data_IF_699253095478
#
_entry.id   IF_699253095478
#
_cell.length_a   1.000
_cell.length_b   1.000
_cell.length_c   1.000
_cell.angle_alpha   90.00
_cell.angle_beta   90.00
_cell.angle_gamma   90.00
#
_symmetry.space_group_name_H-M   'P 1'
#
loop_
_entity.id
_entity.type
_entity.pdbx_description
1 polymer ?
#
# COMPACT_ATOMS: atom_id res chain seq x y z
N UNK A 1 3.45 18.11 -11.89
CA UNK A 1 2.72 19.58 -11.93
C UNK A 1 2.80 20.63 -10.90
N UNK A 2 3.14 20.72 -9.38
CA UNK A 2 3.15 21.37 -8.67
C UNK A 2 4.52 22.09 -8.91
N UNK A 3 5.85 21.54 -9.09
CA UNK A 3 7.12 22.12 -9.68
C UNK A 3 6.79 23.04 -10.79
N UNK A 4 5.87 22.84 -11.67
CA UNK A 4 5.38 23.40 -13.51
C UNK A 4 4.63 24.78 -12.43
N UNK A 5 3.93 24.58 -11.28
CA UNK A 5 3.57 25.59 -11.11
C UNK A 5 4.32 26.86 -10.33
N UNK A 6 5.21 26.41 -9.38
CA UNK A 6 6.18 26.99 -8.58
C UNK A 6 7.06 27.37 -9.59
N UNK A 7 7.37 27.34 -10.71
CA UNK A 7 8.47 28.05 -11.77
C UNK A 7 7.42 29.10 -12.29
N UNK A 8 5.75 28.50 -12.36
CA UNK A 8 5.22 29.92 -12.99
C UNK A 8 4.99 31.12 -12.05
N UNK A 9 5.07 31.06 -10.76
CA UNK A 9 4.32 31.91 -9.68
C UNK A 9 5.60 32.41 -9.09
N UNK A 10 6.65 31.47 -9.14
CA UNK A 10 7.92 32.57 -9.14
C UNK A 10 8.75 33.54 -10.14
N UNK A 11 8.04 33.75 -11.05
CA UNK A 11 8.49 34.53 -12.16
C UNK A 11 9.55 33.84 -13.33
N UNK A 12 10.32 33.05 -12.45
CA UNK A 12 11.90 32.79 -12.76
C UNK A 12 12.04 32.29 -14.07
N UNK A 13 10.84 31.00 -14.54
CA UNK A 13 11.16 30.03 -15.74
C UNK A 13 9.16 29.59 -15.98
N UNK A 14 7.81 31.46 -16.65
CA UNK A 14 7.22 31.01 -16.63
C UNK A 14 6.21 30.19 -17.93
N UNK A 15 7.40 30.14 -18.64
CA UNK A 15 7.21 29.14 -20.36
C UNK A 15 7.42 27.85 -19.60
N UNK A 16 8.70 27.45 -19.09
CA UNK A 16 8.95 26.35 -18.76
C UNK A 16 8.15 25.41 -18.28
N UNK A 17 7.38 26.63 -16.82
CA UNK A 17 6.93 26.39 -16.23
C UNK A 17 5.09 25.47 -16.86
N UNK A 18 4.62 26.39 -17.65
CA UNK A 18 3.66 26.34 -18.34
C UNK A 18 3.71 24.70 -19.14
N UNK A 19 4.84 24.49 -19.90
CA UNK A 19 4.93 23.30 -20.41
C UNK A 19 4.83 21.72 -19.69
N UNK A 20 5.70 22.09 -18.58
CA UNK A 20 5.69 21.38 -17.48
C UNK A 20 4.27 21.04 -16.85
N UNK A 21 3.48 21.93 -16.50
CA UNK A 21 2.15 21.89 -16.48
C UNK A 21 1.23 21.04 -17.68
N UNK A 22 1.24 21.70 -18.79
CA UNK A 22 0.88 21.24 -19.78
C UNK A 22 0.95 19.82 -20.11
N UNK A 23 2.58 19.32 -20.35
CA UNK A 23 2.51 18.15 -20.58
C UNK A 23 1.90 16.96 -19.09
N UNK A 24 2.39 17.07 -17.83
CA UNK A 24 2.08 16.77 -17.04
C UNK A 24 0.48 17.16 -16.83
N UNK A 25 -0.50 17.17 -17.15
CA UNK A 25 -1.65 17.28 -17.21
C UNK A 25 -2.28 16.02 -18.44
N UNK A 26 -1.44 16.76 -19.38
CA UNK A 26 -2.27 15.64 -20.70
C UNK A 26 -1.21 14.32 -20.91
N UNK A 27 -0.44 14.00 -20.13
CA UNK A 27 0.02 12.69 -19.84
C UNK A 27 -0.44 12.34 -18.58
N UNK A 28 -1.24 12.32 -18.21
CA UNK A 28 -2.57 12.33 -16.63
C UNK A 28 -3.58 12.28 -17.42
N UNK A 29 -4.35 12.69 -18.35
CA UNK A 29 -5.40 12.65 -19.60
C UNK A 29 -4.88 11.37 -20.35
N UNK A 30 -3.74 10.96 -21.12
CA UNK A 30 -3.38 10.10 -22.06
C UNK A 30 -3.26 8.94 -21.12
N UNK A 31 -2.74 8.88 -20.50
CA UNK A 31 -2.43 7.76 -19.25
C UNK A 31 -4.06 7.00 -18.98
N UNK A 32 -4.96 7.84 -18.90
CA UNK A 32 -6.29 7.27 -17.70
C UNK A 32 -7.53 7.26 -18.82
N UNK A 33 -7.31 7.74 -20.20
CA UNK A 33 -8.36 7.56 -21.13
C UNK A 33 -7.90 6.96 -21.84
N UNK A 34 -6.74 6.84 -22.70
CA UNK A 34 -6.16 6.24 -23.56
C UNK A 34 -5.64 4.49 -23.30
N UNK A 35 -4.36 5.02 -22.29
CA UNK A 35 -3.21 3.92 -22.45
C UNK A 35 -4.21 2.47 -21.32
N UNK A 36 -5.09 3.07 -20.18
CA UNK A 36 -5.27 2.50 -19.13
C UNK A 36 -6.63 1.24 -19.89
N UNK A 37 -7.52 1.99 -20.79
CA UNK A 37 -8.31 1.17 -21.69
C UNK A 37 -7.92 0.23 -22.01
N UNK A 38 -6.81 0.40 -22.85
CA UNK A 38 -6.61 -0.74 -23.85
C UNK A 38 -6.04 -1.72 -22.80
N UNK A 39 -5.87 -1.58 -21.50
CA UNK A 39 -5.19 -2.87 -21.42
C UNK A 39 -6.23 -3.27 -20.36
N UNK A 40 -7.34 -2.84 -19.90
CA UNK A 40 -8.68 -3.00 -19.05
C UNK A 40 -9.75 -1.91 -19.21
N UNK A 41 -10.46 -2.40 -20.18
CA UNK A 41 -11.87 -1.60 -20.38
C UNK A 41 -11.96 -0.37 -19.20
N UNK A 42 -12.39 -0.91 -17.72
CA UNK A 42 -13.24 -0.66 -16.65
C UNK A 42 -11.79 -0.03 -15.52
N UNK A 43 -10.45 -0.47 -15.80
CA UNK A 43 -9.51 0.22 -14.82
C UNK A 43 -9.12 1.15 -14.25
N UNK A 44 -9.73 2.45 -15.06
CA UNK A 44 -9.36 3.63 -14.44
C UNK A 44 -10.47 4.02 -14.35
N UNK A 45 -11.90 3.60 -14.63
CA UNK A 45 -13.33 3.88 -13.65
C UNK A 45 -13.24 3.20 -12.36
N UNK A 46 -12.85 2.18 -12.41
CA UNK A 46 -12.82 1.70 -11.14
C UNK A 46 -11.82 2.26 -10.40
N UNK A 47 -10.80 2.45 -10.92
CA UNK A 47 -9.57 2.98 -9.52
C UNK A 47 -10.25 4.86 -9.25
N UNK A 48 -10.44 5.35 -10.48
CA UNK A 48 -11.31 6.70 -9.98
C UNK A 48 -12.43 6.48 -8.76
N UNK A 49 -13.43 5.61 -9.03
CA UNK A 49 -14.38 5.39 -7.96
C UNK A 49 -14.03 4.90 -6.24
N UNK A 50 -12.75 3.92 -6.53
CA UNK A 50 -12.17 3.53 -5.30
C UNK A 50 -11.29 4.40 -4.87
N UNK A 51 -10.74 5.57 -5.52
CA UNK A 51 -9.82 6.44 -4.77
C UNK A 51 -11.12 8.02 -4.46
N UNK A 52 -11.87 8.32 -5.49
CA UNK A 52 -12.76 10.00 -5.45
C UNK A 52 -14.20 9.53 -6.03
N UNK A 53 -14.98 8.76 -5.35
CA UNK A 53 -16.08 8.13 -5.79
C UNK A 53 -16.76 9.31 -5.04
N UNK A 54 -16.32 9.63 -3.92
CA UNK A 54 -17.46 10.80 -3.35
C UNK A 54 -17.53 11.92 -3.90
N UNK A 55 -16.43 12.48 -5.58
CA UNK A 55 -16.49 13.39 -6.26
C UNK A 55 -17.87 13.02 -7.10
N UNK A 56 -18.65 11.85 -7.25
CA UNK A 56 -19.10 11.01 -8.50
C UNK A 56 -20.46 11.34 -8.28
N UNK A 57 -21.71 11.24 -8.92
CA UNK A 57 -22.95 10.94 -9.04
C UNK A 57 -23.01 9.92 -9.20
N UNK A 58 -22.37 8.73 -10.26
CA UNK A 58 -22.76 7.31 -10.31
C UNK A 58 -21.85 6.57 -10.20
N UNK A 59 -22.16 5.14 -10.58
CA UNK A 59 -21.76 4.02 -10.00
C UNK A 59 -20.10 3.75 -11.03
N UNK A 60 -19.62 4.68 -11.97
CA UNK A 60 -18.85 4.82 -12.69
C UNK A 60 -18.38 6.52 -13.10
N UNK A 61 -17.02 6.11 -12.95
CA UNK A 61 -16.81 8.39 -13.46
C UNK A 61 -14.85 8.05 -14.27
N UNK A 62 -15.56 8.88 -15.01
CA UNK A 62 -14.85 9.65 -15.84
C UNK A 62 -13.49 9.90 -15.03
N UNK A 63 -12.16 10.62 -15.57
CA UNK A 63 -10.96 11.40 -14.83
C UNK A 63 -11.58 13.04 -14.59
N UNK A 64 -12.81 13.31 -16.30
CA UNK A 64 -13.03 14.79 -16.26
C UNK A 64 -14.48 15.01 -15.06
N UNK A 65 -14.45 13.97 -14.93
CA UNK A 65 -16.06 14.04 -13.61
C UNK A 65 -15.74 14.02 -12.43
N UNK A 66 -14.75 13.31 -11.95
CA UNK A 66 -13.92 14.01 -10.75
C UNK A 66 -13.83 15.11 -10.31
N UNK A 67 -13.14 15.58 -11.93
CA UNK A 67 -12.43 17.04 -11.68
C UNK A 67 -13.82 18.19 -11.83
N UNK A 68 -14.52 17.93 -12.38
CA UNK A 68 -15.72 18.58 -12.36
C UNK A 68 -16.51 18.46 -10.71
N UNK A 69 -16.27 17.49 -10.51
CA UNK A 69 -17.29 17.32 -9.65
C UNK A 69 -16.26 17.96 -8.31
N UNK A 70 -15.17 18.30 -8.69
CA UNK A 70 -14.14 18.63 -7.14
C UNK A 70 -14.46 20.21 -7.44
N UNK A 71 -14.12 20.67 -8.84
CA UNK A 71 -14.15 22.40 -8.94
C UNK A 71 -15.77 23.06 -8.84
N UNK A 72 -16.95 22.33 -9.10
CA UNK A 72 -18.62 22.43 -8.77
C UNK A 72 -18.91 22.54 -7.62
N UNK A 73 -18.42 22.04 -6.65
CA UNK A 73 -18.50 22.01 -4.99
C UNK A 73 -17.36 21.94 -4.53
N UNK A 74 -16.99 23.31 -4.16
CA UNK A 74 -15.74 23.67 -3.73
C UNK A 74 -15.78 24.08 -1.97
N UNK A 75 -17.52 23.62 -1.24
CA UNK A 75 -17.37 23.19 -0.22
C UNK A 75 -17.37 22.41 0.20
N UNK A 76 -17.69 21.14 -0.61
CA UNK A 76 -17.11 19.82 -0.03
C UNK A 76 -15.81 19.39 -0.15
N UNK A 77 -14.85 20.21 -1.15
CA UNK A 77 -13.68 19.92 -1.21
C UNK A 77 -13.24 20.41 -0.10
N UNK A 78 -13.04 21.58 0.75
CA UNK A 78 -13.00 21.84 2.02
C UNK A 78 -13.31 20.81 2.92
N UNK A 79 -14.29 20.41 3.60
CA UNK A 79 -14.76 18.95 4.12
C UNK A 79 -14.06 18.10 4.15
N UNK A 80 -13.54 17.58 2.84
CA UNK A 80 -13.29 16.28 2.86
C UNK A 80 -11.42 16.66 2.54
N UNK A 81 -10.86 17.76 2.49
CA UNK A 81 -9.31 17.97 3.05
C UNK A 81 -9.32 17.63 4.31
N UNK A 82 -10.15 18.59 5.21
CA UNK A 82 -10.31 18.83 6.84
C UNK A 82 -10.77 17.25 7.39
N UNK A 83 -11.50 16.46 6.76
CA UNK A 83 -11.91 15.45 7.35
C UNK A 83 -11.06 13.84 7.09
N UNK A 84 -10.50 12.96 7.55
CA UNK A 84 -10.48 13.01 9.38
C UNK A 84 -9.82 14.40 9.87
N UNK A 85 -10.18 14.98 10.08
CA UNK A 85 -8.91 16.06 10.79
C UNK A 85 -7.52 15.29 11.78
N UNK A 86 -7.95 14.45 12.79
CA UNK A 86 -6.78 14.27 13.10
C UNK A 86 -5.92 13.29 12.20
N UNK A 87 -6.17 12.70 11.39
CA UNK A 87 -5.42 11.86 10.33
C UNK A 87 -4.64 13.21 9.35
N UNK A 88 -5.27 14.09 9.28
CA UNK A 88 -4.76 15.06 8.27
C UNK A 88 -3.52 15.69 9.21
N UNK A 89 -3.96 16.35 10.54
CA UNK A 89 -3.13 16.71 11.41
C UNK A 89 -2.38 15.87 11.81
N UNK A 90 -1.96 14.77 12.12
CA UNK A 90 -0.82 14.03 12.13
C UNK A 90 0.14 13.60 10.62
N UNK A 91 -0.43 13.49 9.72
CA UNK A 91 -0.13 13.96 8.31
C UNK A 91 0.56 14.66 8.11
N UNK A 92 0.43 15.82 8.94
CA UNK A 92 1.24 17.08 8.45
C UNK A 92 2.75 17.74 9.27
N UNK A 93 1.89 17.04 10.69
CA UNK A 93 2.98 17.26 11.88
C UNK A 93 4.24 16.01 11.50
N UNK A 94 3.80 14.70 11.21
CA UNK A 94 4.66 14.14 10.79
C UNK A 94 6.16 14.32 9.51
N UNK A 95 5.55 15.04 8.70
CA UNK A 95 6.51 16.09 7.58
C UNK A 95 6.91 16.83 7.81
N UNK A 96 6.59 17.84 8.93
CA UNK A 96 6.82 19.52 8.90
C UNK A 96 8.06 19.34 10.52
N UNK A 97 7.63 18.44 11.24
CA UNK A 97 8.30 18.59 12.65
C UNK A 97 10.01 17.57 12.24
N UNK A 98 10.01 16.96 11.60
CA UNK A 98 11.66 16.73 11.05
C UNK A 98 12.76 17.67 10.47
N UNK A 99 11.45 18.73 10.00
CA UNK A 99 11.97 20.03 9.16
C UNK A 99 11.78 21.34 9.88
N UNK A 100 11.40 21.02 11.58
CA UNK A 100 11.28 22.00 12.41
C UNK A 100 10.25 23.40 11.89
N UNK A 101 8.95 22.49 11.16
CA UNK A 101 7.93 23.45 10.83
C UNK A 101 8.11 24.20 9.86
N UNK A 102 9.39 24.62 8.91
CA UNK A 102 9.78 25.46 7.96
C UNK A 102 9.03 25.43 6.73
N UNK A 103 8.29 23.91 6.07
CA UNK A 103 7.58 23.93 5.20
C UNK A 103 5.82 24.47 5.29
N UNK A 104 5.97 24.52 6.69
CA UNK A 104 4.47 25.61 6.90
C UNK A 104 4.17 26.89 6.58
N UNK A 105 5.84 27.25 6.82
CA UNK A 105 5.53 28.61 6.55
C UNK A 105 6.27 29.37 4.86
N UNK A 106 6.84 28.14 4.62
CA UNK A 106 7.52 28.41 3.21
C UNK A 106 6.77 28.29 1.85
N UNK A 107 6.70 29.06 1.19
CA UNK A 107 5.28 29.28 0.00
C UNK A 107 5.80 28.46 -1.21
N UNK A 108 7.14 28.34 -1.52
CA UNK A 108 7.81 27.32 -2.38
C UNK A 108 7.58 25.70 -1.98
N UNK A 109 7.22 25.93 -0.79
CA UNK A 109 6.83 24.25 -0.61
C UNK A 109 5.20 23.95 -0.33
N UNK A 110 4.68 24.88 -0.22
CA UNK A 110 3.11 24.52 -0.52
C UNK A 110 2.68 24.56 -1.92
N UNK A 111 3.64 25.16 -2.97
CA UNK A 111 3.69 25.66 -4.37
C UNK A 111 3.46 24.31 -5.03
N UNK A 112 5.11 23.56 -4.55
CA UNK A 112 5.52 22.00 -5.06
C UNK A 112 4.87 21.18 -4.56
N UNK A 113 4.42 20.95 -3.04
CA UNK A 113 3.82 20.06 -2.16
C UNK A 113 2.43 20.34 -2.43
N UNK A 114 1.82 21.25 -3.12
CA UNK A 114 0.14 21.54 -2.49
C UNK A 114 -0.48 20.96 -3.58
N UNK A 115 0.03 20.56 -4.61
CA UNK A 115 -0.76 19.54 -5.54
C UNK A 115 -0.77 17.86 -5.21
N UNK A 116 0.40 17.30 -4.83
CA UNK A 116 0.57 16.45 -4.06
C UNK A 116 -0.68 15.86 -3.09
N UNK A 117 -0.28 17.06 -1.89
CA UNK A 117 -0.88 16.96 -0.86
C UNK A 117 -2.65 16.96 -1.26
N UNK A 118 -3.01 17.71 -1.94
CA UNK A 118 -4.24 17.73 -2.56
C UNK A 118 -4.78 16.25 -2.85
N UNK A 119 -4.31 16.08 -3.69
CA UNK A 119 -4.57 14.29 -4.08
C UNK A 119 -4.54 13.53 -3.13
N UNK A 120 -3.60 13.20 -1.94
CA UNK A 120 -3.76 12.57 -0.80
C UNK A 120 -5.03 13.16 0.38
N UNK A 121 -4.90 14.38 0.33
CA UNK A 121 -6.25 14.56 1.45
C UNK A 121 -7.51 13.93 0.30
N UNK A 122 -7.63 14.43 -0.65
CA UNK A 122 -9.12 14.06 -1.41
C UNK A 122 -9.16 12.23 -2.08
N UNK A 123 -8.18 11.70 -1.61
CA UNK A 123 -7.96 10.31 -1.71
C UNK A 123 -8.40 9.18 -0.59
N UNK A 124 -9.62 8.73 -1.34
CA UNK A 124 -10.23 7.56 -0.06
C UNK A 124 -9.29 6.45 0.26
N UNK A 125 -9.01 5.97 0.70
CA UNK A 125 -8.59 4.39 1.67
C UNK A 125 -7.83 5.18 3.18
N UNK A 126 -7.78 3.94 3.95
CA UNK A 126 -7.07 3.68 4.91
C UNK A 126 -5.61 4.37 5.05
N UNK A 127 -4.78 3.80 4.09
CA UNK A 127 -3.66 3.89 4.17
C UNK A 127 -2.95 5.44 3.26
N UNK A 128 -3.64 5.91 2.88
CA UNK A 128 -3.48 7.28 1.96
C UNK A 128 -2.71 8.09 2.62
N UNK A 129 -3.25 8.23 3.54
CA UNK A 129 -2.22 9.67 4.81
C UNK A 129 -1.19 8.71 5.90
N UNK A 130 -0.44 7.49 5.44
CA UNK A 130 0.19 6.93 6.09
C UNK A 130 1.56 7.41 5.33
N UNK A 131 2.89 8.39 6.16
CA UNK A 131 4.03 8.45 6.39
C UNK A 131 4.75 7.44 5.98
N UNK A 132 4.30 6.27 6.68
CA UNK A 132 5.53 5.01 6.07
C UNK A 132 5.15 4.19 4.72
N UNK A 133 4.21 4.25 4.07
CA UNK A 133 4.14 3.95 2.10
C UNK A 133 4.51 5.11 1.67
N UNK A 134 4.45 4.38 0.31
CA UNK A 134 5.15 4.97 -0.83
C UNK A 134 4.31 6.49 -1.03
N UNK A 135 3.34 6.97 -0.44
CA UNK A 135 2.46 8.18 -0.98
C UNK A 135 2.84 9.04 -0.37
N UNK A 136 3.56 8.68 0.20
CA UNK A 136 4.72 9.98 1.52
C UNK A 136 5.95 10.62 0.13
N UNK A 137 6.17 9.34 -0.78
CA UNK A 137 7.43 10.10 -1.44
C UNK A 137 7.17 11.01 -2.85
N UNK A 138 5.80 11.40 -2.55
CA UNK A 138 4.98 12.47 -3.76
C UNK A 138 5.46 13.17 -3.15
N UNK A 139 5.16 14.15 -1.93
CA UNK A 139 4.88 14.64 -0.74
C UNK A 139 6.52 15.65 -0.98
N UNK A 140 7.64 14.36 -0.20
CA UNK A 140 8.44 14.87 0.47
C UNK A 140 9.56 15.62 -0.25
N UNK A 141 9.93 15.17 -1.74
CA UNK A 141 10.59 16.74 -2.31
C UNK A 141 10.26 17.88 -2.14
N UNK A 142 8.94 18.15 -2.32
CA UNK A 142 8.93 19.38 -2.13
C UNK A 142 8.98 20.20 -1.10
N UNK A 143 8.38 19.35 -0.06
CA UNK A 143 8.80 20.41 1.16
C UNK A 143 10.29 20.32 1.85
N UNK A 144 11.37 19.51 1.14
CA UNK A 144 12.82 19.56 1.56
C UNK A 144 13.02 20.64 0.53
N UNK A 145 13.06 20.74 -0.66
CA UNK A 145 13.08 21.60 -1.59
C UNK A 145 12.62 23.33 -1.52
N UNK A 146 11.64 23.19 -0.53
CA UNK A 146 10.62 24.14 0.09
C UNK A 146 12.06 24.82 1.20
N UNK A 147 12.35 24.15 2.08
CA UNK A 147 12.25 24.50 3.47
C UNK A 147 13.87 24.64 2.62
N UNK A 148 14.67 24.07 1.66
CA UNK A 148 15.93 24.57 1.36
C UNK A 148 15.95 25.98 0.70
N UNK A 149 14.93 26.12 -0.38
CA UNK A 149 14.45 28.16 -0.53
C UNK A 149 13.89 28.53 0.59
N UNK A 150 13.54 28.18 1.28
CA UNK A 150 12.84 29.60 2.50
C UNK A 150 14.76 29.53 2.91
N UNK A 151 15.62 28.29 3.74
CA UNK A 151 17.10 28.87 4.37
C UNK A 151 17.29 29.73 3.22
N UNK A 152 17.77 29.80 2.00
CA UNK A 152 18.56 30.40 1.16
C UNK A 152 18.10 31.44 1.08
N UNK A 153 16.69 32.28 1.79
CA UNK A 153 16.48 33.71 1.46
C UNK A 153 16.79 34.10 3.25
N UNK A 154 16.99 33.02 4.29
CA UNK A 154 17.13 33.63 5.65
C UNK A 154 18.13 33.16 6.47
N UNK A 155 19.39 33.14 5.64
CA UNK A 155 20.39 32.50 6.35
C UNK A 155 20.86 32.89 8.02
N UNK A 156 20.11 34.36 8.17
CA UNK A 156 20.35 34.71 9.28
C UNK A 156 19.41 34.57 10.88
N UNK A 157 18.33 33.41 10.26
CA UNK A 157 17.56 32.76 11.36
C UNK A 157 18.25 31.56 11.95
N UNK A 158 19.51 31.26 10.93
CA UNK A 158 20.07 30.01 11.66
C UNK A 158 20.80 30.43 12.56
N UNK A 159 20.22 30.67 13.93
CA UNK A 159 21.00 31.39 15.30
C UNK A 159 20.66 29.59 16.20
N UNK A 160 22.07 29.75 16.90
CA UNK A 160 22.31 28.80 18.29
C UNK A 160 20.92 28.03 18.71
N UNK A 161 20.49 29.17 19.17
CA UNK A 161 18.48 28.94 19.80
C UNK A 161 17.65 27.82 18.35
N UNK A 162 17.61 28.38 17.29
CA UNK A 162 17.22 27.62 16.28
C UNK A 162 17.45 26.08 15.83
N UNK A 163 18.86 26.12 16.15
CA UNK A 163 19.46 24.71 16.03
C UNK A 163 19.15 24.04 16.96
N UNK A 164 18.98 24.16 18.42
CA UNK A 164 18.92 23.43 19.45
C UNK A 164 17.38 23.31 19.28
N UNK A 165 16.53 24.38 18.70
CA UNK A 165 15.16 23.74 18.70
C UNK A 165 14.72 22.60 17.35
N UNK A 166 15.99 23.05 16.17
CA UNK A 166 15.66 21.87 15.02
C UNK A 166 16.30 20.21 15.82
N UNK A 167 16.93 20.26 16.65
CA UNK A 167 17.51 19.18 16.83
C UNK A 167 16.41 18.42 17.78
N UNK A 168 15.99 19.38 18.63
CA UNK A 168 15.00 18.94 19.09
C UNK A 168 13.85 18.23 18.44
N UNK A 169 14.14 19.07 17.46
CA UNK A 169 12.50 18.63 16.68
C UNK A 169 12.72 16.96 15.42
N UNK A 170 14.38 17.00 15.50
CA UNK A 170 14.30 15.55 14.71
C UNK A 170 14.18 14.57 15.88
N UNK A 171 15.00 14.75 16.88
CA UNK A 171 14.90 13.69 18.43
C UNK A 171 13.28 13.42 18.69
N UNK A 172 12.18 14.27 18.39
CA UNK A 172 10.90 14.00 18.90
C UNK A 172 10.44 13.59 17.45
N UNK A 173 11.12 13.68 16.29
CA UNK A 173 10.21 12.51 15.53
C UNK A 173 11.26 11.12 15.04
N UNK A 174 12.50 11.11 15.61
CA UNK A 174 13.21 9.58 15.61
C UNK A 174 12.23 8.88 16.72
N UNK A 175 11.99 9.81 18.08
CA UNK A 175 11.20 9.56 19.35
C UNK A 175 9.91 8.66 18.93
N UNK A 176 9.08 9.47 17.84
CA UNK A 176 7.65 9.18 17.27
C UNK A 176 7.76 7.82 16.50
N UNK A 177 8.84 7.89 15.26
CA UNK A 177 8.92 6.44 14.62
C UNK A 177 9.55 5.75 15.02
N UNK A 178 10.07 5.80 16.24
CA UNK A 178 10.13 4.45 17.35
C UNK A 178 9.29 4.01 18.24
N UNK A 179 8.51 4.92 18.52
CA UNK A 179 7.10 4.47 19.59
C UNK A 179 5.91 4.64 19.08
N UNK A 180 5.87 4.88 17.65
CA UNK A 180 4.31 4.73 16.80
C UNK A 180 3.93 3.39 16.93
N UNK A 181 2.61 2.89 18.03
CA UNK A 181 2.30 1.30 17.73
C UNK A 181 2.72 0.84 16.39
N UNK A 182 3.44 -0.62 16.12
CA UNK A 182 3.70 -1.04 14.87
C UNK A 182 2.33 -2.14 14.90
N UNK A 183 1.96 -0.70 13.39
CA UNK A 183 1.03 -1.22 12.64
C UNK A 183 1.49 -2.19 11.74
N UNK A 184 0.23 -3.18 11.07
CA UNK A 184 0.69 -3.39 10.10
C UNK A 184 1.48 -3.37 8.70
N UNK A 185 1.61 -1.45 8.98
CA UNK A 185 1.89 -0.78 7.73
C UNK A 185 3.51 -0.26 7.95
N UNK A 186 3.79 -0.75 9.15
CA UNK A 186 5.25 -0.30 10.00
C UNK A 186 6.05 -1.05 10.48
N UNK A 187 6.62 -2.40 9.57
CA UNK A 187 7.18 -3.60 9.55
C UNK A 187 8.92 -2.55 9.00
N UNK A 188 9.22 -1.53 9.03
CA UNK A 188 10.25 -1.22 8.01
C UNK A 188 11.50 -1.91 8.46
N UNK A 189 11.72 -2.05 9.48
CA UNK A 189 13.46 -2.52 10.15
C UNK A 189 12.77 -4.15 11.07
N UNK A 190 11.95 -4.36 10.59
CA UNK A 190 11.34 -5.73 11.81
C UNK A 190 12.78 -6.76 11.29
N UNK A 191 13.43 -7.08 10.36
CA UNK A 191 14.60 -7.57 10.20
C UNK A 191 16.39 -7.22 11.26
N UNK A 192 15.80 -6.07 11.41
CA UNK A 192 17.18 -5.34 12.32
C UNK A 192 16.40 -4.86 13.90
N UNK A 193 15.34 -4.26 14.30
CA UNK A 193 14.81 -3.99 14.94
C UNK A 193 13.60 -5.34 15.51
N UNK A 194 12.77 -5.51 16.63
CA UNK A 194 11.46 -6.19 16.40
C UNK A 194 10.56 -5.34 16.20
N UNK A 195 9.61 -5.55 15.84
CA UNK A 195 7.79 -5.46 14.76
C UNK A 195 7.56 -5.14 16.46
N UNK A 196 7.65 -6.04 17.48
CA UNK A 196 6.66 -5.81 18.59
C UNK A 196 7.91 -6.17 19.87
N UNK A 197 7.54 -5.68 21.12
CA UNK A 197 8.50 -6.06 22.20
C UNK A 197 7.37 -6.57 23.10
N UNK A 198 5.78 -6.91 23.05
CA UNK A 198 4.94 -7.37 23.76
C UNK A 198 3.55 -7.55 23.23
N UNK A 199 3.76 -9.21 22.99
CA UNK A 199 4.81 -9.96 22.38
C UNK A 199 5.87 -9.91 22.01
N UNK A 200 7.20 -10.30 22.16
CA UNK A 200 8.57 -10.11 20.80
C UNK A 200 8.33 -10.82 19.28
N UNK A 201 8.28 -10.35 18.60
CA UNK A 201 7.92 -10.95 17.10
C UNK A 201 9.22 -10.41 16.46
N UNK A 202 10.17 -11.37 16.23
CA UNK A 202 11.29 -10.97 15.28
C UNK A 202 11.68 -11.57 14.71
N UNK A 203 11.47 -11.62 13.08
CA UNK A 203 12.09 -13.05 12.44
C UNK A 203 13.19 -12.39 11.42
N UNK A 204 14.37 -13.12 11.76
CA UNK A 204 15.58 -12.33 11.15
C UNK A 204 15.59 -12.62 10.14
N UNK A 205 16.74 -12.27 9.10
CA UNK A 205 16.57 -12.16 7.51
C UNK A 205 16.96 -13.44 7.46
N UNK A 206 17.75 -14.24 7.68
CA UNK A 206 18.51 -15.72 7.16
C UNK A 206 17.58 -16.54 7.44
N UNK A 207 16.75 -16.54 8.50
CA UNK A 207 15.06 -17.34 8.39
C UNK A 207 14.13 -17.15 7.14
N UNK A 208 14.00 -15.98 6.89
CA UNK A 208 13.04 -15.56 5.75
C UNK A 208 13.93 -16.27 4.22
N UNK A 209 15.36 -15.79 4.15
CA UNK A 209 16.31 -16.49 2.77
C UNK A 209 16.23 -18.03 2.61
N UNK A 210 15.67 -18.64 4.55
CA UNK A 210 15.98 -20.07 4.41
C UNK A 210 14.20 -20.45 3.59
N UNK A 211 13.41 -19.64 4.29
CA UNK A 211 11.69 -20.35 3.62
C UNK A 211 11.09 -19.99 2.51
N UNK A 212 12.36 -18.99 1.98
CA UNK A 212 11.99 -18.49 0.38
C UNK A 212 12.71 -19.35 -0.30
N UNK A 213 13.74 -20.16 0.28
CA UNK A 213 14.48 -21.53 -0.49
C UNK A 213 13.60 -22.73 -0.76
N UNK A 214 12.77 -22.65 0.45
CA UNK A 214 12.14 -24.30 0.44
C UNK A 214 10.77 -23.65 -0.76
N UNK A 215 10.22 -23.13 -0.18
CA UNK A 215 8.87 -22.56 -1.19
C UNK A 215 9.22 -22.15 -2.49
N UNK A 216 9.87 -21.96 -3.20
CA UNK A 216 10.46 -21.52 -4.51
C UNK A 216 10.32 -22.34 -5.55
N UNK A 217 10.38 -23.82 -5.39
CA UNK A 217 9.88 -24.78 -6.35
C UNK A 217 8.53 -25.00 -6.19
N UNK A 218 7.83 -24.80 -5.47
CA UNK A 218 6.32 -24.74 -5.61
C UNK A 218 5.86 -23.76 -6.93
N UNK A 219 6.48 -22.50 -6.77
CA UNK A 219 6.08 -21.33 -7.87
C UNK A 219 6.62 -21.96 -9.25
N UNK A 220 7.04 -22.37 -9.35
CA UNK A 220 8.07 -23.65 -10.25
C UNK A 220 7.07 -24.07 -10.90
N UNK A 221 5.98 -24.75 -10.15
CA UNK A 221 5.02 -25.55 -10.61
C UNK A 221 4.07 -25.04 -11.06
N UNK A 222 3.49 -23.97 -11.06
CA UNK A 222 2.65 -22.77 -11.98
C UNK A 222 2.48 -22.29 -13.21
N UNK A 223 2.11 -22.74 -13.93
CA UNK A 223 2.41 -22.61 -15.80
C UNK A 223 2.31 -21.27 -15.78
N UNK A 224 3.50 -20.40 -16.66
CA UNK A 224 3.18 -19.03 -17.13
C UNK A 224 1.90 -18.06 -17.01
N UNK A 225 0.93 -19.09 -17.97
CA UNK A 225 0.00 -18.53 -18.40
C UNK A 225 -0.90 -18.75 -17.75
N UNK A 226 -1.32 -19.66 -16.58
CA UNK A 226 -1.97 -20.08 -15.68
C UNK A 226 -2.91 -18.74 -14.74
N UNK A 227 -4.12 -18.56 -14.88
CA UNK A 227 -4.77 -17.78 -13.72
C UNK A 227 -4.17 -18.01 -12.22
N UNK A 228 -3.92 -17.21 -11.13
CA UNK A 228 -3.61 -17.68 -9.60
C UNK A 228 -4.21 -16.31 -9.26
N UNK A 229 -4.24 -16.88 -7.66
CA UNK A 229 -4.89 -15.91 -6.63
C UNK A 229 -3.79 -16.37 -5.23
N UNK A 230 -2.80 -15.85 -4.79
CA UNK A 230 -1.90 -15.63 -4.09
C UNK A 230 -2.23 -14.72 -2.41
N UNK A 231 -1.41 -15.16 -1.52
CA UNK A 231 -0.84 -13.88 -0.78
C UNK A 231 -0.18 -12.85 -1.43
N UNK A 232 0.04 -11.78 -0.65
CA UNK A 232 0.38 -10.49 -1.22
C UNK A 232 1.79 -10.45 -1.35
N UNK A 233 2.43 -11.18 -0.31
CA UNK A 233 3.88 -11.40 -0.50
C UNK A 233 4.22 -12.16 -1.67
N UNK A 234 3.51 -13.23 -2.05
CA UNK A 234 3.68 -14.50 -3.27
C UNK A 234 3.83 -13.39 -5.06
N UNK A 235 2.80 -12.39 -4.24
CA UNK A 235 2.17 -11.46 -5.91
C UNK A 235 3.10 -11.25 -6.66
N UNK A 236 4.13 -10.75 -5.97
CA UNK A 236 5.38 -10.00 -6.92
C UNK A 236 6.18 -11.27 -8.14
N UNK A 237 6.65 -12.12 -7.50
CA UNK A 237 6.47 -13.28 -7.90
C UNK A 237 6.13 -14.31 -9.12
N UNK A 238 5.03 -13.87 -8.75
CA UNK A 238 3.68 -13.97 -10.10
C UNK A 238 2.90 -12.76 -11.08
N UNK A 239 4.33 -11.58 -10.41
CA UNK A 239 3.40 -10.34 -11.51
C UNK A 239 3.53 -10.54 -13.26
N UNK A 240 4.36 -11.36 -13.93
CA UNK A 240 4.48 -11.75 -15.08
C UNK A 240 3.07 -12.22 -15.83
N UNK A 241 2.27 -13.14 -15.15
CA UNK A 241 1.15 -13.07 -15.40
C UNK A 241 0.20 -12.24 -15.80
N UNK A 242 -0.82 -12.56 -17.13
CA UNK A 242 -1.86 -12.07 -17.13
C UNK A 242 -3.04 -11.44 -15.92
N UNK A 243 -3.63 -12.85 -15.19
CA UNK A 243 -4.18 -13.01 -14.61
C UNK A 243 -3.73 -13.31 -12.95
N UNK A 244 -3.84 -12.51 -12.57
CA UNK A 244 -3.65 -12.63 -11.34
C UNK A 244 -4.31 -11.67 -9.97
N UNK A 245 -4.46 -12.48 -9.24
CA UNK A 245 -5.60 -12.03 -7.69
C UNK A 245 -4.95 -11.95 -7.05
N UNK A 246 -5.52 -11.50 -5.58
CA UNK A 246 -4.96 -11.20 -4.55
C UNK A 246 -5.71 -12.20 -3.76
N UNK A 247 -5.83 -13.64 -2.81
CA UNK A 247 -6.27 -14.45 -1.43
C UNK A 247 -6.81 -13.20 -0.70
N UNK A 248 -8.43 -13.32 -0.35
CA UNK A 248 -8.98 -14.49 -0.55
C UNK A 248 -10.05 -14.27 -1.98
N UNK A 249 -10.00 -13.56 -2.78
CA UNK A 249 -10.58 -13.86 -3.92
C UNK A 249 -10.13 -14.83 -5.24
N UNK A 250 -10.85 -15.63 -5.56
CA UNK A 250 -10.35 -16.90 -6.10
C UNK A 250 -11.56 -16.42 -7.78
N UNK A 251 -11.93 -15.60 -7.91
CA UNK A 251 -13.14 -15.51 -8.83
C UNK A 251 -12.48 -13.89 -9.61
N UNK A 252 -12.60 -14.09 -11.37
CA UNK A 252 -12.30 -13.05 -12.01
C UNK A 252 -13.33 -13.00 -12.91
N UNK A 253 -12.98 -11.61 -13.31
CA UNK A 253 -13.63 -11.61 -14.95
C UNK A 253 -12.61 -11.53 -16.00
N UNK A 254 -13.06 -12.71 -17.05
CA UNK A 254 -12.13 -12.61 -18.39
C UNK A 254 -12.69 -11.40 -19.09
N UNK A 255 -11.77 -11.22 -20.14
CA UNK A 255 -11.87 -10.68 -21.42
C UNK A 255 -13.28 -10.28 -21.86
N UNK A 256 -14.19 -12.02 -21.90
CA UNK A 256 -15.43 -11.99 -22.43
C UNK A 256 -16.68 -11.49 -21.33
N UNK A 257 -16.28 -10.73 -20.28
CA UNK A 257 -16.79 -10.22 -18.91
C UNK A 257 -17.19 -11.55 -17.84
N UNK A 258 -16.96 -12.61 -18.34
CA UNK A 258 -17.40 -14.08 -17.54
C UNK A 258 -16.98 -14.19 -16.19
N UNK A 259 -17.53 -14.43 -14.69
CA UNK A 259 -16.71 -14.45 -14.17
C UNK A 259 -16.28 -15.64 -14.25
N UNK A 260 -15.04 -15.96 -14.19
CA UNK A 260 -14.22 -17.33 -13.72
C UNK A 260 -13.68 -17.72 -12.98
N UNK A 261 -13.05 -18.67 -12.07
CA UNK A 261 -12.28 -19.11 -10.83
C UNK A 261 -10.97 -19.60 -11.60
N UNK A 262 -9.77 -19.07 -10.82
CA UNK A 262 -8.37 -19.19 -10.80
C UNK A 262 -8.36 -20.50 -11.11
N UNK A 263 -7.21 -20.90 -11.53
CA UNK A 263 -6.85 -22.21 -12.15
C UNK A 263 -5.65 -22.34 -11.02
N UNK A 264 -4.93 -21.52 -10.23
CA UNK A 264 -4.21 -21.99 -8.50
C UNK A 264 -4.45 -20.98 -7.69
N UNK A 265 -4.79 -21.87 -6.78
CA UNK A 265 -4.26 -20.52 -5.39
C UNK A 265 -2.84 -21.01 -5.02
N UNK A 266 -2.53 -20.08 -4.34
CA UNK A 266 -1.51 -20.34 -3.93
C UNK A 266 -0.94 -19.27 -2.29
N UNK A 267 -0.83 -19.58 -1.48
CA UNK A 267 -0.60 -18.56 0.24
C UNK A 267 0.47 -19.57 1.28
N UNK A 268 1.32 -18.32 1.19
CA UNK A 268 2.38 -18.23 2.34
C UNK A 268 1.60 -18.23 3.48
N UNK A 269 1.44 -18.97 4.71
CA UNK A 269 0.91 -18.93 5.96
C UNK A 269 1.69 -19.18 6.89
N UNK A 270 2.99 -19.29 6.64
CA UNK A 270 4.33 -18.97 7.64
C UNK A 270 4.59 -18.16 7.97
N UNK A 271 4.51 -16.83 7.15
CA UNK A 271 4.38 -15.38 7.56
C UNK A 271 3.42 -15.13 8.38
N UNK A 272 2.30 -15.87 8.06
CA UNK A 272 1.62 -14.77 9.05
C UNK A 272 1.39 -15.67 10.28
N UNK A 273 1.60 -17.08 10.59
CA UNK A 273 2.11 -17.77 11.72
C UNK A 273 3.24 -16.80 12.59
N UNK A 274 3.88 -16.39 11.88
CA UNK A 274 5.49 -15.83 12.52
C UNK A 274 4.46 -14.59 13.04
N UNK A 275 3.56 -13.91 12.69
CA UNK A 275 3.08 -12.30 13.11
C UNK A 275 2.29 -12.61 13.96
N UNK A 276 1.02 -13.69 14.27
CA UNK A 276 0.12 -13.48 14.51
C UNK A 276 0.02 -13.13 16.20
N UNK A 277 1.33 -13.59 16.81
CA UNK A 277 1.18 -13.03 18.04
C UNK A 277 0.78 -11.79 18.21
N UNK A 278 1.34 -11.08 17.79
CA UNK A 278 1.41 -9.36 17.45
C UNK A 278 0.53 -8.79 17.03
N UNK A 279 -0.14 -9.38 15.85
CA UNK A 279 -0.78 -8.78 14.98
C UNK A 279 -2.11 -9.64 14.65
N UNK A 280 -2.94 -8.59 14.90
CA UNK A 280 -4.69 -9.13 15.05
C UNK A 280 -5.15 -9.59 13.68
N UNK A 281 -4.79 -8.37 12.78
CA UNK A 281 -4.41 -8.62 10.99
C UNK A 281 -4.46 -9.55 10.31
N UNK A 282 -3.02 -9.96 10.78
CA UNK A 282 -2.17 -11.46 10.57
C UNK A 282 -3.00 -12.52 11.25
N UNK A 283 -3.27 -12.49 12.59
CA UNK A 283 -4.32 -14.13 12.85
C UNK A 283 -5.46 -13.69 12.39
N UNK A 284 -6.00 -12.79 12.12
CA UNK A 284 -7.56 -13.12 11.51
C UNK A 284 -7.46 -13.25 9.99
N UNK A 285 -6.24 -12.94 8.94
CA UNK A 285 -6.22 -13.43 7.79
C UNK A 285 -5.79 -14.58 7.62
N UNK A 286 -5.23 -15.36 8.88
CA UNK A 286 -4.26 -16.74 9.15
C UNK A 286 -5.38 -17.48 9.24
N UNK A 287 -6.40 -16.74 10.35
CA UNK A 287 -7.87 -18.14 10.12
C UNK A 287 -9.01 -17.98 8.94
N UNK A 288 -8.59 -16.85 8.30
CA UNK A 288 -10.07 -16.61 6.87
C UNK A 288 -9.09 -17.63 5.94
N UNK A 289 -8.11 -17.72 5.76
CA UNK A 289 -7.32 -18.86 4.73
C UNK A 289 -6.99 -19.84 4.95
N UNK A 290 -7.21 -20.54 6.64
CA UNK A 290 -7.29 -21.69 6.58
C UNK A 290 -8.46 -22.52 6.48
N UNK A 291 -9.62 -21.49 6.81
CA UNK A 291 -11.20 -21.85 6.48
C UNK A 291 -11.64 -21.70 5.07
N UNK A 292 -10.98 -21.17 4.38
CA UNK A 292 -10.92 -20.49 2.90
C UNK A 292 -10.45 -22.35 2.02
N UNK A 293 -9.37 -22.49 2.70
CA UNK A 293 -8.56 -23.92 2.02
C UNK A 293 -9.08 -25.44 2.40
N UNK A 294 -9.66 -25.15 3.53
CA UNK A 294 -10.52 -25.94 3.79
C UNK A 294 -11.85 -26.29 3.51
N UNK A 295 -12.88 -25.61 2.91
CA UNK A 295 -13.71 -25.76 2.37
C UNK A 295 -13.35 -25.75 0.49
N UNK A 296 -12.21 -25.61 0.00
CA UNK A 296 -12.08 -25.64 -1.40
C UNK A 296 -11.72 -27.08 -1.35
N UNK A 297 -10.74 -27.96 -0.36
CA UNK A 297 -10.64 -29.01 -0.01
C UNK A 297 -11.77 -29.94 -0.12
N UNK A 298 -12.65 -29.90 1.08
CA UNK A 298 -13.75 -30.39 1.00
C UNK A 298 -14.99 -30.68 0.01
N UNK A 299 -14.70 -29.58 -0.45
CA UNK A 299 -15.94 -29.21 -2.19
C UNK A 299 -15.25 -29.90 -3.19
N UNK A 300 -13.94 -30.40 -3.24
CA UNK A 300 -13.49 -31.26 -4.43
C UNK A 300 -13.16 -29.89 -5.57
N UNK A 301 -13.23 -28.86 -5.16
CA UNK A 301 -13.27 -27.72 -6.12
C UNK A 301 -11.83 -27.74 -6.45
N UNK A 302 -10.55 -27.48 -5.68
CA UNK A 302 -9.24 -27.69 -5.83
C UNK A 302 -8.76 -28.73 -5.01
N UNK A 303 -7.65 -29.06 -5.61
CA UNK A 303 -6.75 -30.99 -4.90
C UNK A 303 -5.25 -29.75 -4.17
N UNK A 304 -5.37 -30.17 -3.17
CA UNK A 304 -3.94 -29.75 -2.57
C UNK A 304 -2.66 -30.55 -3.47
N UNK A 305 -1.85 -29.58 -4.24
CA UNK A 305 -1.24 -30.19 -5.07
C UNK A 305 0.18 -30.04 -4.54
N UNK A 306 0.45 -29.23 -3.69
CA UNK A 306 1.84 -28.91 -3.05
C UNK A 306 1.73 -28.59 -1.65
N UNK A 307 2.74 -28.44 -0.94
CA UNK A 307 2.56 -28.15 0.50
C UNK A 307 4.16 -28.41 1.35
N UNK A 308 4.98 -26.90 1.20
CA UNK A 308 5.91 -26.84 2.03
C UNK A 308 6.57 -25.67 2.80
N UNK A 309 7.24 -26.03 3.75
CA UNK A 309 6.95 -24.61 4.95
C UNK A 309 6.13 -23.79 5.16
N UNK A 310 5.16 -24.51 5.22
CA UNK A 310 3.79 -23.19 5.62
C UNK A 310 3.17 -22.68 4.15
N UNK A 311 3.67 -23.21 3.18
CA UNK A 311 3.62 -22.69 2.17
C UNK A 311 2.50 -23.73 1.52
N UNK A 312 1.07 -23.47 0.41
CA UNK A 312 0.01 -24.01 0.17
C UNK A 312 0.13 -23.91 -0.67
N UNK A 313 0.05 -25.10 -2.00
CA UNK A 313 -0.19 -24.65 -3.76
C UNK A 313 -1.34 -25.64 -3.74
N UNK A 314 -2.98 -25.10 -4.24
CA UNK A 314 -3.82 -25.20 -4.89
C UNK A 314 -3.94 -25.50 -6.42
N UNK A 315 -4.66 -26.65 -7.00
CA UNK A 315 -5.10 -26.54 -8.48
C UNK A 315 -6.71 -26.83 -8.51
N UNK A 316 -7.14 -25.95 -9.57
CA UNK A 316 -8.61 -26.21 -9.56
C UNK A 316 -8.75 -27.40 -10.60
N UNK A 317 -9.85 -28.08 -10.10
CA UNK A 317 -10.00 -29.93 -10.33
C UNK A 317 -8.45 -30.95 -10.66
N UNK A 318 -8.02 -30.57 -9.93
CA UNK A 318 -6.94 -31.98 -9.67
C UNK A 318 -6.95 -32.74 -8.36
N UNK A 319 -6.58 -33.45 -8.69
CA UNK A 319 -6.54 -34.90 -7.72
C UNK A 319 -5.55 -34.18 -7.05
N UNK A 320 -5.62 -34.11 -5.32
CA UNK A 320 -5.17 -34.02 -4.12
C UNK A 320 -3.72 -34.75 -4.80
N UNK A 321 -2.35 -34.36 -3.87
CA UNK A 321 -1.36 -35.12 -3.62
C UNK A 321 -1.48 -35.52 -2.20
N UNK A 322 -1.17 -36.73 -2.06
CA UNK A 322 -1.35 -37.41 -0.57
C UNK A 322 -0.65 -36.94 0.80
N UNK A 323 1.06 -36.56 0.19
CA UNK A 323 1.91 -36.00 1.18
C UNK A 323 2.03 -34.89 1.45
N UNK A 324 1.62 -34.26 0.27
CA UNK A 324 1.20 -32.51 0.42
C UNK A 324 -0.18 -32.12 1.31
N UNK A 325 -1.09 -33.05 1.00
CA UNK A 325 -2.19 -33.11 2.27
C UNK A 325 -1.90 -33.36 3.52
N UNK A 326 -1.40 -34.34 3.87
CA UNK A 326 -0.72 -35.27 5.12
C UNK A 326 -0.09 -33.42 5.54
N UNK A 327 0.76 -33.41 4.96
CA UNK A 327 2.00 -32.28 5.66
C UNK A 327 0.86 -30.82 5.85
N UNK A 328 -0.24 -30.38 5.05
CA UNK A 328 -0.90 -29.63 5.27
C UNK A 328 -2.23 -30.08 6.05
N UNK A 329 -2.37 -31.00 6.79
CA UNK A 329 -3.68 -31.59 7.99
C UNK A 329 -2.35 -31.55 9.42
N UNK A 330 -1.31 -31.29 9.11
CA UNK A 330 -0.07 -31.53 10.31
C UNK A 330 -0.26 -29.73 10.80
N UNK A 331 -0.34 -28.84 9.79
CA UNK A 331 0.44 -27.46 9.58
C UNK A 331 -0.99 -26.97 10.30
N UNK A 332 -2.02 -27.60 9.53
CA UNK A 332 -3.22 -27.08 10.50
C UNK A 332 -3.68 -27.16 11.79
N UNK A 333 -3.10 -28.65 11.94
CA UNK A 333 -3.43 -28.57 14.07
C UNK A 333 -1.98 -27.90 14.59
N UNK A 334 -1.51 -27.69 14.14
CA UNK A 334 0.11 -26.64 14.72
C UNK A 334 -0.78 -25.36 15.00
N UNK A 335 -1.33 -24.81 14.07
CA UNK A 335 -1.78 -23.24 14.16
C UNK A 335 -3.20 -23.02 14.51
N UNK A 336 -4.19 -24.17 14.64
CA UNK A 336 -5.19 -24.01 15.32
C UNK A 336 -4.71 -24.52 16.79
N UNK A 337 -3.65 -24.77 17.08
CA UNK A 337 -3.49 -25.01 18.87
C UNK A 337 -3.22 -23.64 19.06
N UNK A 338 -2.27 -22.75 18.42
CA UNK A 338 -1.72 -22.04 18.49
C UNK A 338 -2.97 -20.56 18.80
N UNK A 339 -3.94 -21.14 17.90
CA UNK A 339 -4.78 -19.45 17.64
C UNK A 339 -5.93 -19.92 19.15
N UNK A 340 -5.86 -21.28 19.08
CA UNK A 340 -7.00 -21.59 20.46
C UNK A 340 -5.94 -20.41 21.85
N UNK A 341 -5.27 -20.63 21.77
CA UNK A 341 -4.21 -20.44 23.58
C UNK A 341 -4.23 -18.81 22.86
N UNK A 342 -4.00 -18.31 22.06
CA UNK A 342 -4.21 -16.46 21.84
C UNK A 342 -5.53 -16.43 21.86
N UNK A 343 -6.55 -17.29 22.14
CA UNK A 343 -8.27 -16.66 22.52
C UNK A 343 -8.54 -16.70 24.18
N UNK A 344 -7.92 -17.13 24.30
CA UNK A 344 -7.86 -18.00 26.15
C UNK A 344 -7.10 -16.82 26.79
N UNK A 345 -6.22 -16.39 26.48
CA UNK A 345 -4.87 -15.42 27.14
C UNK A 345 -5.40 -13.89 26.96
#
# INVERSE_FOLDING_TARGET
FGVGVYMILSKRFPRAGLAVCTLSFGYMLALTNIIMPIFSGDISQRFMMERFGQFADGKEASTLEIIWGIVSNPWRLIVEIITPVDKTIKYLLGHWLPLAFIPAISPPAWMIAGFPLLKLFLAQGKSVLSITIRYALTVVPGLFYGAILWWSKHPQQFKPRFRRFWVGCICLSLLFSFTSSSSELNRTFYFLLPDSFDPLVFVPLHKQWHHVGQFRPLLGQIPPNASVSATTYLVPHLSSRREILRLPRLELRNDARQVIKVDYAIADLWQLQQYQPAFEGDRNTLRELIQLFDQLSNTSEYGIIGFQDGVILLQKAAQPNAEATAAWLTFRQQVESILQKARNG
#
